data_IF_025304550073
#
_entry.id   IF_025304550073
#
_cell.length_a   1.000
_cell.length_b   1.000
_cell.length_c   1.000
_cell.angle_alpha   90.00
_cell.angle_beta   90.00
_cell.angle_gamma   90.00
#
_symmetry.space_group_name_H-M   'P 1'
#
loop_
_entity.id
_entity.type
_entity.pdbx_description
1 polymer ?
#
# COMPACT_ATOMS: atom_id res chain seq x y z
N UNK A 1 -2.05 19.20 3.69
CA UNK A 1 -1.29 18.01 3.61
C UNK A 1 -1.81 17.37 4.75
N UNK A 2 -2.62 16.26 4.83
CA UNK A 2 -2.93 15.38 5.90
C UNK A 2 -1.21 15.04 6.91
N UNK A 3 -0.68 15.31 8.57
CA UNK A 3 0.18 15.08 8.89
C UNK A 3 -0.09 13.48 9.34
N UNK A 4 1.13 12.58 8.81
CA UNK A 4 1.11 10.92 9.60
C UNK A 4 0.94 11.07 11.21
N UNK A 5 0.21 10.93 11.82
CA UNK A 5 0.26 10.51 13.28
C UNK A 5 0.46 9.18 13.65
N UNK A 6 0.86 8.59 14.78
CA UNK A 6 1.08 7.41 15.23
C UNK A 6 -0.78 6.70 15.42
N UNK A 7 -1.69 7.46 14.93
CA UNK A 7 -2.74 7.24 15.03
C UNK A 7 -3.52 6.82 14.32
N UNK A 8 -2.82 7.02 12.94
CA UNK A 8 -3.36 6.83 11.78
C UNK A 8 -4.04 5.54 11.39
N UNK A 9 -3.15 4.47 11.99
CA UNK A 9 -3.71 3.24 11.73
C UNK A 9 -5.21 3.10 12.17
N UNK A 10 -5.67 3.47 13.54
CA UNK A 10 -6.80 3.49 14.22
C UNK A 10 -7.53 4.33 12.99
N UNK A 11 -7.14 5.97 12.96
CA UNK A 11 -8.23 6.63 12.16
C UNK A 11 -9.07 5.86 10.58
N UNK A 12 -7.69 4.72 10.12
CA UNK A 12 -8.05 4.57 8.70
C UNK A 12 -9.62 3.40 9.02
N UNK A 13 -8.93 2.50 10.36
CA UNK A 13 -10.48 1.74 11.00
C UNK A 13 -11.45 2.53 10.82
N UNK A 14 -11.16 3.73 11.59
CA UNK A 14 -12.84 4.87 11.63
C UNK A 14 -13.07 4.57 10.65
N UNK A 15 -12.77 5.44 9.43
CA UNK A 15 -12.89 5.39 8.03
C UNK A 15 -13.63 4.21 7.74
N UNK A 16 -12.92 3.84 7.83
CA UNK A 16 -13.39 2.48 6.88
C UNK A 16 -15.04 1.96 8.02
N UNK A 17 -14.99 1.82 8.99
CA UNK A 17 -16.08 1.93 9.67
C UNK A 17 -17.64 2.95 9.03
N UNK A 18 -17.00 4.08 9.18
CA UNK A 18 -18.32 4.94 8.74
C UNK A 18 -18.42 5.09 7.19
N UNK A 19 -17.44 4.22 5.81
CA UNK A 19 -17.71 3.93 4.37
C UNK A 19 -18.20 3.04 4.67
N UNK A 20 -18.57 1.69 5.38
CA UNK A 20 -19.00 0.44 5.53
C UNK A 20 -20.99 0.93 6.04
N UNK A 21 -20.58 1.74 7.26
CA UNK A 21 -22.28 1.99 7.39
C UNK A 21 -22.79 2.82 6.42
N UNK A 22 -22.09 3.91 5.94
CA UNK A 22 -22.96 4.63 4.88
C UNK A 22 -23.27 4.29 3.27
N UNK A 23 -22.50 2.84 2.86
CA UNK A 23 -22.81 2.15 2.12
C UNK A 23 -23.69 1.11 2.23
N UNK A 24 -24.11 0.79 3.82
CA UNK A 24 -25.76 0.03 4.50
C UNK A 24 -26.62 0.67 4.13
N UNK A 25 -26.10 2.14 4.44
CA UNK A 25 -27.41 3.78 4.67
C UNK A 25 -28.14 3.59 3.24
N UNK A 26 -27.31 3.37 2.99
CA UNK A 26 -27.49 3.99 0.88
C UNK A 26 -27.98 2.44 0.44
N UNK A 27 -27.62 1.26 0.31
CA UNK A 27 -28.42 0.22 0.02
C UNK A 27 -29.28 0.01 0.82
N UNK A 28 -30.16 0.02 1.81
CA UNK A 28 -31.29 -0.22 2.47
C UNK A 28 -32.35 1.01 1.59
N UNK A 29 -31.64 2.16 1.32
CA UNK A 29 -32.59 3.20 0.34
C UNK A 29 -32.39 3.24 -0.76
N UNK A 30 -31.95 2.07 -1.77
CA UNK A 30 -31.55 2.10 -2.88
C UNK A 30 -31.32 3.11 -3.46
N UNK A 31 -30.41 3.72 -3.26
CA UNK A 31 -29.92 5.22 -3.17
C UNK A 31 -28.87 4.47 -4.20
N UNK A 32 -28.27 5.37 -5.34
CA UNK A 32 -27.09 5.18 -5.98
C UNK A 32 -25.48 5.72 -4.71
N UNK A 33 -25.09 4.68 -4.76
CA UNK A 33 -23.61 4.44 -4.12
C UNK A 33 -22.70 5.57 -4.81
N UNK A 34 -22.85 5.52 -5.93
CA UNK A 34 -21.41 6.44 -7.21
C UNK A 34 -22.17 7.66 -7.01
N UNK A 35 -22.99 8.63 -6.42
CA UNK A 35 -23.29 9.72 -6.55
C UNK A 35 -23.45 10.31 -5.19
N UNK A 36 -23.19 9.36 -4.17
CA UNK A 36 -23.10 9.91 -2.39
C UNK A 36 -21.42 10.93 -2.15
N UNK A 37 -22.00 12.27 -2.35
CA UNK A 37 -20.90 12.69 -2.11
C UNK A 37 -20.68 13.13 -0.81
N UNK A 38 -20.88 11.83 0.47
CA UNK A 38 -20.16 11.72 1.43
C UNK A 38 -19.53 10.46 1.30
N UNK A 39 -19.95 9.24 0.86
CA UNK A 39 -18.88 8.37 0.36
C UNK A 39 -18.00 8.79 -0.52
N UNK A 40 -17.90 9.75 -1.14
CA UNK A 40 -16.87 10.48 -1.43
C UNK A 40 -15.68 11.14 -0.94
N UNK A 41 -16.34 11.68 -0.06
CA UNK A 41 -15.45 12.31 0.97
C UNK A 41 -14.23 11.48 2.01
N UNK A 42 -15.27 10.32 2.25
CA UNK A 42 -14.52 9.37 3.01
C UNK A 42 -13.88 8.38 2.14
N UNK A 43 -14.19 8.40 0.75
CA UNK A 43 -13.05 7.56 -0.03
C UNK A 43 -11.45 8.31 0.12
N UNK A 44 -11.77 9.43 -0.11
CA UNK A 44 -10.79 11.13 -0.46
C UNK A 44 -10.29 10.60 0.55
N UNK A 45 -10.48 11.17 1.86
CA UNK A 45 -9.71 10.96 2.97
C UNK A 45 -8.98 9.33 3.54
N UNK A 46 -9.56 8.51 3.35
CA UNK A 46 -9.26 6.98 3.02
C UNK A 46 -7.63 6.99 2.09
N UNK A 47 -7.79 8.03 1.03
CA UNK A 47 -6.64 7.70 -0.19
C UNK A 47 -5.90 8.74 0.72
N UNK A 48 -6.21 9.71 1.49
CA UNK A 48 -5.00 10.45 1.72
C UNK A 48 -4.20 10.01 3.12
N UNK A 49 -4.75 9.14 4.01
CA UNK A 49 -4.18 8.46 4.95
C UNK A 49 -3.16 7.24 4.63
N UNK A 50 -3.88 6.49 3.91
CA UNK A 50 -3.33 5.35 3.18
C UNK A 50 -2.37 5.60 2.26
N UNK A 51 -2.51 6.79 1.71
CA UNK A 51 -1.09 7.32 1.27
C UNK A 51 -0.08 8.37 1.85
N UNK A 52 -0.37 8.37 3.02
CA UNK A 52 0.71 8.67 4.27
C UNK A 52 1.27 7.57 4.82
N UNK A 53 0.47 6.03 5.15
CA UNK A 53 0.99 5.05 6.02
C UNK A 53 1.72 4.74 5.02
N UNK A 54 1.64 4.06 3.46
CA UNK A 54 2.30 3.56 2.26
C UNK A 54 3.61 4.55 2.10
N UNK A 55 3.54 6.02 2.30
CA UNK A 55 5.07 7.02 2.14
C UNK A 55 6.06 6.93 3.01
N UNK A 56 5.31 6.65 4.03
CA UNK A 56 5.94 6.55 5.60
C UNK A 56 6.87 5.06 5.68
N UNK A 57 6.40 4.33 4.90
CA UNK A 57 6.51 2.58 5.34
C UNK A 57 7.51 2.12 3.25
N UNK A 58 7.42 2.87 2.00
CA UNK A 58 7.52 2.43 1.66
C UNK A 58 9.06 3.32 1.02
N UNK A 59 9.51 4.53 1.86
CA UNK A 59 10.87 5.24 1.75
C UNK A 59 11.47 4.54 3.22
N UNK A 60 11.10 3.54 3.98
CA UNK A 60 12.13 2.66 4.52
C UNK A 60 13.19 2.14 4.09
N UNK A 61 14.26 2.61 4.15
CA UNK A 61 16.06 1.94 4.14
C UNK A 61 15.98 0.21 3.72
N UNK A 62 15.04 -0.27 4.92
CA UNK A 62 14.78 -1.85 4.76
C UNK A 62 14.24 -2.60 3.30
N UNK A 63 13.64 -1.91 2.78
CA UNK A 63 12.63 -2.37 1.50
C UNK A 63 13.73 -2.07 0.63
N UNK A 64 14.39 -0.96 0.43
CA UNK A 64 15.64 -0.95 -0.52
C UNK A 64 16.59 -2.02 -0.49
N UNK A 65 17.86 -2.38 0.89
CA UNK A 65 18.15 -3.47 1.60
C UNK A 65 17.54 -4.82 0.58
N UNK A 66 16.44 -4.78 1.07
CA UNK A 66 16.01 -6.49 0.59
C UNK A 66 15.94 -6.56 -0.89
N UNK A 67 15.77 -5.34 -1.44
CA UNK A 67 15.39 -5.82 -3.13
C UNK A 67 17.20 -5.67 -3.25
N UNK A 68 17.84 -5.19 -3.00
CA UNK A 68 19.21 -4.89 -3.12
C UNK A 68 20.11 -6.28 -2.84
N UNK A 69 19.84 -6.65 -1.76
CA UNK A 69 20.07 -8.46 -1.25
C UNK A 69 19.58 -9.46 -2.49
N UNK A 70 18.63 -9.26 -3.06
CA UNK A 70 17.74 -10.34 -4.04
C UNK A 70 18.22 -9.84 -5.18
N UNK A 71 18.50 -8.82 -5.74
CA UNK A 71 19.47 -8.80 -7.41
C UNK A 71 20.52 -8.99 -7.21
N UNK A 72 21.52 -8.68 -5.77
CA UNK A 72 22.77 -9.20 -5.72
C UNK A 72 23.44 -10.63 -5.94
N UNK A 73 22.00 -12.17 -4.65
CA UNK A 73 21.73 -12.81 -4.81
C UNK A 73 21.45 -13.76 -6.70
N UNK A 74 20.46 -13.00 -7.31
CA UNK A 74 20.61 -13.51 -8.65
C UNK A 74 21.57 -13.01 -9.71
N UNK A 75 22.30 -12.14 -9.10
CA UNK A 75 23.37 -11.87 -10.09
C UNK A 75 24.80 -12.76 -9.86
N UNK A 76 24.75 -13.27 -8.65
CA UNK A 76 25.21 -14.09 -8.50
C UNK A 76 25.47 -15.14 -8.27
N UNK A 77 24.18 -15.81 -8.47
CA UNK A 77 23.79 -17.05 -8.78
C UNK A 77 24.09 -17.45 -10.45
N UNK A 78 23.82 -16.07 -11.47
CA UNK A 78 24.00 -16.14 -12.44
C UNK A 78 25.41 -16.13 -13.22
N UNK A 79 26.07 -15.55 -12.46
CA UNK A 79 27.64 -15.36 -12.22
C UNK A 79 28.08 -17.03 -12.23
N UNK A 80 27.97 -17.09 -11.08
CA UNK A 80 28.14 -18.80 -10.21
C UNK A 80 28.46 -19.58 -11.96
N UNK A 81 27.36 -19.62 -12.47
CA UNK A 81 26.80 -20.33 -13.99
C UNK A 81 27.73 -20.21 -15.07
N UNK A 82 27.82 -18.96 -15.65
CA UNK A 82 28.86 -18.50 -16.22
C UNK A 82 30.16 -19.07 -15.87
N UNK A 83 30.96 -18.96 -15.00
CA UNK A 83 31.83 -19.21 -14.66
C UNK A 83 32.09 -20.93 -14.84
N UNK A 84 30.83 -21.44 -14.80
CA UNK A 84 30.80 -22.93 -14.56
C UNK A 84 30.78 -23.98 -15.93
N UNK A 85 30.50 -23.10 -17.07
CA UNK A 85 30.97 -23.25 -18.35
C UNK A 85 31.80 -22.66 -18.83
N UNK A 86 32.69 -22.04 -18.46
CA UNK A 86 33.95 -21.83 -18.47
C UNK A 86 34.81 -22.42 -18.05
N UNK A 87 34.95 -23.34 -17.27
CA UNK A 87 35.86 -24.19 -16.88
C UNK A 87 35.73 -25.44 -17.58
N UNK A 88 35.38 -25.53 -18.62
CA UNK A 88 34.78 -26.97 -19.15
C UNK A 88 35.25 -26.76 -20.57
N UNK A 89 36.51 -26.12 -21.26
CA UNK A 89 37.10 -25.92 -22.33
C UNK A 89 38.64 -25.95 -21.86
#
# INVERSE_FOLDING_TARGET
MYECGPNDRQELETIQNLILDRIRYLREKEADLTTDGILLDYYNKNDEILNCILNDYSFSPIIFVIIVVIGAFVAFRLWKLKKKKFKRF
#
